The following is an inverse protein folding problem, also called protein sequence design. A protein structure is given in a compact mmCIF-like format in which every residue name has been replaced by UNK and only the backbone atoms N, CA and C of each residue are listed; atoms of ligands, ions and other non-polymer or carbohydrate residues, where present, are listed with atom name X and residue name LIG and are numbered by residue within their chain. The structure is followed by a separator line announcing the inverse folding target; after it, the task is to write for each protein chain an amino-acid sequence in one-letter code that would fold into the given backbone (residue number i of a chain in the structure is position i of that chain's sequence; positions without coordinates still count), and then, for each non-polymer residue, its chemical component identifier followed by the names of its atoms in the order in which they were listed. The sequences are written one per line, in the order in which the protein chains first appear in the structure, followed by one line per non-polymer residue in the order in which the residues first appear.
data_IF_885867141078
#
_entry.id   IF_885867141078
#
_cell.length_a   1.000
_cell.length_b   1.000
_cell.length_c   1.000
_cell.angle_alpha   90.00
_cell.angle_beta   90.00
_cell.angle_gamma   90.00
#
_symmetry.space_group_name_H-M   'P 1'
#
loop_
_entity.id
_entity.type
_entity.pdbx_description
1 polymer ?
#
# COMPACT_ATOMS: atom_id res chain seq x y z
N UNK A 1 -1.74 -21.82 -11.12
CA UNK A 1 -0.66 -21.93 -10.06
C UNK A 1 -0.02 -22.17 -9.68
N UNK A 2 0.29 -24.10 -9.60
CA UNK A 2 0.41 -24.86 -9.02
C UNK A 2 1.99 -25.67 -8.90
N UNK A 3 2.62 -24.97 -9.93
CA UNK A 3 3.83 -25.61 -10.41
C UNK A 3 5.06 -25.25 -9.64
N UNK A 4 4.69 -24.60 -8.73
CA UNK A 4 6.11 -23.89 -7.21
C UNK A 4 5.87 -24.59 -6.54
N UNK A 5 6.54 -25.30 -6.29
CA UNK A 5 7.33 -26.28 -4.19
C UNK A 5 7.42 -25.02 -3.31
N UNK A 6 6.99 -25.22 -2.32
CA UNK A 6 6.80 -24.35 -0.85
C UNK A 6 8.15 -23.79 -0.59
N UNK A 7 9.20 -24.37 -0.94
CA UNK A 7 10.52 -24.41 -0.70
C UNK A 7 11.02 -23.17 -1.81
N UNK A 8 10.56 -22.98 -2.90
CA UNK A 8 10.97 -22.55 -3.94
C UNK A 8 10.40 -20.98 -3.67
N UNK A 9 9.07 -20.71 -3.27
CA UNK A 9 8.27 -19.37 -2.75
C UNK A 9 8.77 -18.88 -1.68
N UNK A 10 9.50 -19.94 -0.68
CA UNK A 10 10.41 -19.18 0.26
C UNK A 10 11.21 -18.57 0.24
N UNK A 11 11.69 -19.20 -0.60
CA UNK A 11 13.47 -18.60 -0.99
C UNK A 11 13.24 -17.10 -1.68
N UNK A 12 12.07 -16.91 -2.95
CA UNK A 12 12.21 -16.08 -3.85
C UNK A 12 10.89 -14.65 -2.40
N UNK A 13 10.28 -15.13 -1.74
CA UNK A 13 9.75 -13.98 -0.82
C UNK A 13 11.14 -13.87 0.55
N UNK A 14 11.66 -14.59 0.45
CA UNK A 14 12.87 -13.80 1.50
C UNK A 14 14.16 -13.25 0.84
N UNK A 15 14.30 -13.35 -0.32
CA UNK A 15 14.78 -12.42 -1.35
C UNK A 15 14.41 -11.25 -1.61
N UNK A 16 12.68 -11.29 -1.75
CA UNK A 16 12.29 -9.97 -1.85
C UNK A 16 11.67 -8.81 -0.65
N UNK A 17 11.91 -10.24 0.42
CA UNK A 17 11.54 -9.40 1.87
C UNK A 17 13.04 -8.41 2.47
N UNK A 18 14.39 -9.25 2.06
CA UNK A 18 15.40 -8.70 2.63
C UNK A 18 16.17 -7.76 1.45
N UNK A 19 15.77 -7.63 0.09
CA UNK A 19 16.27 -6.86 -0.58
C UNK A 19 14.93 -6.00 -1.49
N UNK A 20 14.65 -5.33 -0.58
CA UNK A 20 13.28 -4.77 -1.57
C UNK A 20 13.81 -3.43 -2.63
N UNK A 21 13.03 -3.36 -3.60
CA UNK A 21 13.91 -3.10 -4.68
C UNK A 21 12.43 -2.29 -5.43
N UNK A 22 12.03 -1.32 -6.43
CA UNK A 22 11.02 -0.95 -7.32
C UNK A 22 11.80 -1.14 -8.69
N UNK A 23 13.16 -1.34 -8.65
CA UNK A 23 13.97 -1.61 -10.00
C UNK A 23 14.78 -2.41 -9.85
N UNK A 24 14.26 -3.44 -10.11
CA UNK A 24 15.24 -5.16 -10.02
C UNK A 24 16.11 -4.90 -10.61
N UNK A 25 18.06 -5.29 -9.59
CA UNK A 25 18.99 -5.85 -10.62
C UNK A 25 18.67 -7.18 -11.55
N UNK A 26 19.42 -6.73 -12.58
CA UNK A 26 19.61 -8.28 -13.25
C UNK A 26 19.22 -9.75 -12.81
N UNK A 27 20.35 -9.69 -11.33
CA UNK A 27 20.68 -10.82 -10.59
C UNK A 27 19.38 -11.09 -10.47
N UNK A 28 18.63 -10.38 -9.19
CA UNK A 28 17.64 -10.61 -8.80
C UNK A 28 16.19 -11.00 -9.44
N UNK A 29 16.21 -10.58 -10.67
CA UNK A 29 15.06 -11.00 -11.87
C UNK A 29 15.66 -12.43 -12.52
N UNK A 30 16.65 -12.78 -12.50
CA UNK A 30 17.14 -13.90 -13.09
C UNK A 30 16.42 -14.80 -11.28
N UNK A 31 16.98 -14.48 -10.28
CA UNK A 31 16.95 -15.60 -9.14
C UNK A 31 15.28 -15.66 -9.29
N UNK A 32 14.38 -14.60 -9.17
CA UNK A 32 13.03 -14.79 -9.08
C UNK A 32 12.80 -15.83 -10.18
N UNK A 33 13.01 -15.01 -11.21
CA UNK A 33 12.54 -16.24 -12.58
C UNK A 33 12.73 -17.33 -12.62
N UNK A 34 13.95 -17.96 -12.26
CA UNK A 34 14.12 -19.23 -11.99
C UNK A 34 12.96 -19.86 -10.69
N UNK A 35 12.84 -19.19 -9.73
CA UNK A 35 12.42 -20.11 -8.59
C UNK A 35 10.44 -19.85 -8.88
N UNK A 36 10.08 -18.74 -9.94
CA UNK A 36 8.65 -18.49 -9.92
C UNK A 36 8.30 -18.18 -10.95
N UNK A 37 8.65 -19.00 -12.42
CA UNK A 37 8.88 -18.23 -13.70
C UNK A 37 7.50 -17.53 -13.99
N UNK A 38 6.40 -17.84 -14.12
CA UNK A 38 4.93 -17.37 -14.32
C UNK A 38 4.06 -16.29 -13.99
N UNK A 39 4.90 -15.46 -12.76
CA UNK A 39 4.18 -14.92 -11.93
C UNK A 39 3.94 -13.19 -12.26
N UNK A 40 2.54 -13.10 -12.44
CA UNK A 40 2.58 -11.24 -13.61
C UNK A 40 2.16 -10.23 -12.54
N UNK A 41 1.70 -10.19 -11.17
CA UNK A 41 1.62 -9.06 -10.26
C UNK A 41 2.61 -9.14 -9.47
N UNK A 42 3.39 -9.37 -10.04
CA UNK A 42 4.78 -8.77 -9.38
C UNK A 42 6.00 -7.65 -10.40
N UNK A 43 6.81 -6.95 -9.96
CA UNK A 43 7.44 -6.01 -10.38
C UNK A 43 8.32 -6.58 -11.26
N UNK A 44 9.14 -7.68 -10.97
CA UNK A 44 9.83 -8.76 -11.85
C UNK A 44 9.76 -9.66 -13.05
N UNK A 45 10.21 -9.56 -14.24
CA UNK A 45 9.72 -9.85 -15.53
C UNK A 45 9.63 -11.23 -15.54
N UNK A 46 8.68 -12.07 -16.03
CA UNK A 46 8.19 -13.28 -16.31
C UNK A 46 9.35 -14.06 -17.58
N UNK A 47 10.70 -14.16 -17.29
CA UNK A 47 11.63 -14.21 -18.57
C UNK A 47 11.69 -15.24 -18.75
N UNK A 48 11.80 -16.69 -17.51
CA UNK A 48 12.00 -17.73 -18.05
C UNK A 48 9.99 -18.61 -18.17
N UNK A 49 9.20 -17.58 -17.93
CA UNK A 49 8.04 -18.79 -18.41
C UNK A 49 7.56 -19.42 -19.50
N UNK A 50 7.84 -20.87 -19.69
CA UNK A 50 7.85 -21.74 -20.70
C UNK A 50 6.36 -21.80 -21.15
N UNK A 51 5.17 -21.31 -20.44
CA UNK A 51 4.07 -22.08 -20.39
C UNK A 51 3.10 -21.04 -21.11
N UNK A 52 3.55 -20.19 -22.08
CA UNK A 52 2.69 -19.61 -22.65
C UNK A 52 3.63 -18.58 -24.03
N UNK A 53 4.24 -19.39 -24.84
CA UNK A 53 4.94 -18.83 -26.20
C UNK A 53 3.75 -18.65 -27.01
N UNK A 54 2.92 -19.42 -27.43
CA UNK A 54 1.61 -19.97 -28.38
C UNK A 54 0.64 -19.01 -28.34
N UNK A 55 0.28 -18.43 -27.17
CA UNK A 55 -1.03 -17.07 -27.31
C UNK A 55 -0.81 -15.69 -27.13
N UNK A 56 -1.49 -15.11 -28.18
CA UNK A 56 -1.54 -13.91 -28.34
C UNK A 56 -2.55 -12.94 -27.41
N UNK A 57 -2.37 -11.96 -26.47
CA UNK A 57 -0.96 -11.52 -26.25
C UNK A 57 -0.24 -12.28 -25.57
N UNK A 58 1.26 -11.81 -26.02
CA UNK A 58 2.49 -12.77 -25.10
C UNK A 58 2.66 -12.04 -23.83
N UNK A 59 3.16 -13.09 -22.83
CA UNK A 59 3.48 -12.94 -22.08
C UNK A 59 3.61 -11.24 -20.92
N UNK A 60 4.95 -11.41 -21.75
CA UNK A 60 5.82 -9.92 -21.83
C UNK A 60 5.04 -9.24 -21.42
N UNK A 61 3.62 -8.83 -22.80
CA UNK A 61 3.09 -7.46 -23.00
C UNK A 61 2.14 -7.56 -22.00
N UNK A 62 1.51 -9.17 -21.47
CA UNK A 62 0.41 -8.89 -20.17
C UNK A 62 0.83 -8.52 -19.17
N UNK A 63 2.17 -8.69 -19.13
CA UNK A 63 2.96 -8.36 -17.28
C UNK A 63 3.36 -6.81 -17.64
N UNK A 64 3.73 -6.22 -19.09
CA UNK A 64 4.32 -4.86 -18.84
C UNK A 64 2.44 -4.37 -18.86
N UNK A 65 1.42 -4.27 -19.36
CA UNK A 65 0.19 -4.06 -19.38
C UNK A 65 -0.17 -3.78 -18.05
N UNK A 66 -0.06 -4.80 -17.01
CA UNK A 66 -0.47 -5.00 -15.69
C UNK A 66 0.85 -4.05 -14.63
N UNK A 67 1.48 -3.72 -14.96
CA UNK A 67 2.22 -2.64 -14.00
C UNK A 67 2.11 -0.98 -14.95
N UNK A 68 1.54 -1.27 -16.17
CA UNK A 68 1.00 0.20 -16.35
C UNK A 68 -0.17 0.64 -16.02
N UNK A 69 -1.41 -0.04 -15.91
CA UNK A 69 -2.50 -0.45 -14.69
C UNK A 69 -1.54 -0.25 -13.89
N UNK A 70 -1.52 -0.73 -12.98
CA UNK A 70 -0.61 -0.53 -11.57
C UNK A 70 -0.11 0.89 -11.15
N UNK A 71 0.08 1.36 -12.42
CA UNK A 71 0.85 2.80 -12.28
C UNK A 71 -0.03 3.94 -12.73
N UNK A 72 -0.99 3.71 -13.71
CA UNK A 72 -2.09 4.09 -13.84
C UNK A 72 -2.93 4.50 -12.97
N UNK A 73 -3.49 3.33 -12.11
CA UNK A 73 -4.25 3.66 -11.24
C UNK A 73 -4.45 4.18 -9.88
N UNK A 74 -2.65 4.14 -9.79
CA UNK A 74 -2.16 5.01 -8.58
C UNK A 74 -2.36 7.11 -9.14
N UNK A 75 -2.64 7.25 -10.39
CA UNK A 75 -2.40 8.79 -11.10
C UNK A 75 -0.57 9.36 -10.48
N UNK A 76 0.01 8.14 -10.60
CA UNK A 76 1.30 8.81 -10.73
C UNK A 76 2.29 8.60 -9.05
N UNK A 77 1.17 8.57 -8.33
CA UNK A 77 1.41 8.28 -6.73
C UNK A 77 2.17 6.94 -6.69
N UNK A 78 3.77 7.37 -6.10
CA UNK A 78 4.53 5.91 -5.87
C UNK A 78 4.14 5.03 -4.56
N UNK A 79 4.23 3.59 -5.08
CA UNK A 79 3.94 2.27 -3.66
C UNK A 79 4.23 3.33 -2.69
N UNK A 80 4.13 3.60 -1.78
CA UNK A 80 4.20 3.61 -0.34
C UNK A 80 4.68 2.03 0.63
N UNK A 81 5.76 2.10 1.26
CA UNK A 81 5.69 0.72 1.82
C UNK A 81 5.11 0.60 3.02
N UNK A 82 4.33 -0.54 3.76
CA UNK A 82 4.02 -0.51 4.37
C UNK A 82 4.98 -0.56 6.05
N UNK A 83 6.09 -0.57 5.74
CA UNK A 83 7.09 -1.15 6.58
C UNK A 83 7.17 0.08 7.80
N UNK A 84 7.83 -0.24 9.04
CA UNK A 84 8.03 0.44 9.83
C UNK A 84 9.03 1.15 9.65
N UNK A 85 9.33 2.23 10.35
CA UNK A 85 10.31 3.19 10.41
C UNK A 85 11.56 2.56 11.17
N UNK A 86 11.40 1.82 12.55
CA UNK A 86 12.30 1.42 13.44
C UNK A 86 13.41 0.75 13.02
N UNK A 87 14.13 1.59 13.42
CA UNK A 87 15.75 1.21 13.65
C UNK A 87 16.01 -0.98 14.09
N UNK A 88 15.30 -1.47 14.75
CA UNK A 88 15.54 -2.59 14.89
C UNK A 88 14.93 -3.41 13.56
N UNK A 89 13.67 -2.63 12.37
CA UNK A 89 13.18 -3.33 11.63
C UNK A 89 14.21 -3.16 10.79
N UNK A 90 14.59 -3.85 9.91
CA UNK A 90 15.51 -4.40 8.53
C UNK A 90 14.43 -5.30 7.90
N UNK A 91 14.17 -4.53 6.37
CA UNK A 91 15.10 -3.76 5.60
C UNK A 91 14.07 -2.75 5.69
N UNK A 92 14.88 -1.09 6.22
CA UNK A 92 14.12 -0.10 5.93
C UNK A 92 13.14 0.08 4.86
N UNK A 93 11.75 0.80 5.23
CA UNK A 93 10.65 1.12 4.28
C UNK A 93 11.65 2.02 3.04
N UNK A 94 11.25 1.26 1.82
CA UNK A 94 11.32 1.88 0.21
C UNK A 94 11.19 3.42 0.34
N UNK A 95 10.01 3.17 0.10
CA UNK A 95 9.29 4.59 -0.01
C UNK A 95 7.89 5.05 1.15
N UNK A 96 8.24 6.16 1.38
CA UNK A 96 8.00 6.65 2.50
C UNK A 96 5.95 7.07 2.13
N UNK A 97 5.39 7.08 2.77
CA UNK A 97 4.05 7.69 2.80
C UNK A 97 4.19 9.26 2.64
N UNK A 98 3.36 9.74 2.11
CA UNK A 98 3.46 11.28 1.32
C UNK A 98 3.16 11.90 2.91
N UNK A 99 3.73 13.13 3.49
CA UNK A 99 3.83 13.42 4.61
C UNK A 99 4.44 12.84 6.01
N UNK A 100 5.43 12.02 5.55
CA UNK A 100 6.38 11.15 6.36
C UNK A 100 7.56 11.20 6.32
N UNK A 101 8.02 12.05 7.12
CA UNK A 101 9.53 12.39 7.13
C UNK A 101 10.71 11.52 7.15
N UNK A 102 11.72 11.39 6.81
CA UNK A 102 12.85 10.65 7.26
C UNK A 102 12.89 10.11 8.76
N UNK A 103 13.41 8.62 8.63
CA UNK A 103 13.74 8.09 10.04
C UNK A 103 14.90 8.45 10.79
N UNK A 104 14.86 9.93 11.45
CA UNK A 104 16.15 10.31 12.33
C UNK A 104 16.05 9.50 13.85
N UNK A 105 16.66 9.03 13.91
CA UNK A 105 17.53 8.38 15.43
C UNK A 105 18.40 8.98 16.15
N UNK A 106 18.81 9.77 16.02
CA UNK A 106 20.41 10.56 16.54
C UNK A 106 19.90 11.24 17.60
N UNK A 107 20.19 11.59 18.75
CA UNK A 107 20.03 11.90 20.38
C UNK A 107 19.36 13.26 20.08
N UNK A 108 19.80 14.43 19.34
CA UNK A 108 19.59 15.22 19.23
C UNK A 108 18.17 15.67 18.90
N UNK A 109 18.08 14.46 17.50
CA UNK A 109 16.54 14.41 16.74
C UNK A 109 15.53 13.46 17.49
N UNK A 110 16.00 13.30 18.25
CA UNK A 110 15.04 12.04 19.51
C UNK A 110 14.64 13.64 19.87
N UNK A 111 14.99 14.16 20.67
CA UNK A 111 14.89 15.31 21.27
C UNK A 111 13.80 16.34 21.09
N UNK A 112 14.41 17.11 19.30
CA UNK A 112 13.50 17.81 18.56
C UNK A 112 12.21 16.92 18.51
N UNK A 113 12.13 15.96 18.17
CA UNK A 113 10.94 15.43 17.60
C UNK A 113 9.98 15.19 19.14
N UNK A 114 10.42 15.02 19.93
CA UNK A 114 9.56 15.23 21.33
C UNK A 114 8.94 16.64 21.49
N UNK A 115 9.84 16.89 21.26
CA UNK A 115 9.92 19.11 21.52
C UNK A 115 8.27 19.39 20.66
N UNK A 116 8.24 18.65 19.10
CA UNK A 116 7.54 18.98 18.08
C UNK A 116 6.03 18.15 18.81
N UNK A 117 6.67 16.86 19.38
CA UNK A 117 5.34 16.42 19.59
C UNK A 117 4.17 17.08 20.94
N UNK A 118 5.34 17.69 21.87
CA UNK A 118 4.79 18.22 23.19
C UNK A 118 3.92 19.89 22.65
N UNK A 119 3.95 19.79 21.40
CA UNK A 119 3.83 21.70 20.23
C UNK A 119 2.63 21.45 19.62
N UNK A 120 2.74 19.81 19.28
CA UNK A 120 1.43 19.67 18.24
C UNK A 120 0.29 19.79 19.44
N UNK A 121 -0.70 20.79 19.04
CA UNK A 121 -1.81 21.06 19.58
C UNK A 121 -2.76 19.65 20.34
N UNK A 122 -3.55 18.96 20.99
CA UNK A 122 -4.09 18.16 20.97
C UNK A 122 -4.78 17.98 20.11
N UNK A 123 -5.28 16.69 19.37
CA UNK A 123 -6.32 16.71 18.25
C UNK A 123 -7.63 16.95 19.10
N UNK A 124 -7.95 17.62 20.17
CA UNK A 124 -9.41 18.67 20.35
C UNK A 124 -9.61 19.17 19.64
N UNK A 125 -11.18 18.31 18.74
CA UNK A 125 -11.77 19.10 17.96
C UNK A 125 -12.45 20.32 18.46
N UNK A 126 -12.03 21.56 18.09
CA UNK A 126 -12.65 23.05 18.57
C UNK A 126 -14.25 22.70 18.57
N UNK A 127 -15.14 21.96 18.20
CA UNK A 127 -15.73 20.98 18.15
C UNK A 127 -16.38 20.92 19.29
N UNK A 128 -17.34 22.06 19.69
CA UNK A 128 -18.03 20.89 21.42
C UNK A 128 -18.43 19.82 20.94
N UNK A 129 -17.87 19.21 22.57
CA UNK A 129 -18.39 17.16 22.29
C UNK A 129 -19.92 17.36 22.10
N UNK A 130 -20.40 18.12 22.52
CA UNK A 130 -21.81 18.03 22.36
C UNK A 130 -22.84 17.81 20.78
N UNK A 131 -21.79 18.63 20.05
CA UNK A 131 -22.35 18.52 18.26
C UNK A 131 -22.60 17.14 17.86
N UNK A 132 -21.68 16.52 17.92
CA UNK A 132 -22.22 14.94 17.15
C UNK A 132 -22.87 13.90 17.70
N UNK A 133 -23.43 14.46 18.84
CA UNK A 133 -24.48 13.99 19.68
C UNK A 133 -25.78 14.71 19.14
N UNK A 134 -25.98 15.94 19.45
CA UNK A 134 -27.33 16.83 19.54
C UNK A 134 -27.52 16.34 17.41
N UNK A 135 -26.66 17.06 16.93
CA UNK A 135 -26.87 17.36 15.21
C UNK A 135 -27.65 15.67 14.53
N UNK A 136 -27.18 14.66 14.46
CA UNK A 136 -28.05 13.45 14.09
C UNK A 136 -29.26 13.41 15.13
N UNK A 137 -29.58 13.30 16.29
CA UNK A 137 -30.74 12.85 16.79
C UNK A 137 -31.36 14.18 16.45
N UNK A 138 -31.26 15.29 16.86
CA UNK A 138 -32.38 16.27 16.38
C UNK A 138 -32.67 16.09 14.61
N UNK A 139 -31.56 15.57 13.85
CA UNK A 139 -32.17 15.28 12.19
C UNK A 139 -33.39 14.39 12.42
N UNK A 140 -33.10 12.90 13.22
CA UNK A 140 -33.81 11.86 13.34
C UNK A 140 -35.53 12.09 14.11
N UNK A 141 -35.25 12.95 15.09
CA UNK A 141 -36.63 13.89 15.95
C UNK A 141 -37.04 14.69 14.36
N UNK A 142 -36.47 15.45 13.70
CA UNK A 142 -37.16 16.06 12.39
C UNK A 142 -37.95 15.13 11.63
N UNK A 143 -37.53 13.88 11.67
CA UNK A 143 -38.16 13.18 10.92
C UNK A 143 -39.56 12.46 11.32
N UNK A 144 -39.12 12.05 13.07
CA UNK A 144 -40.64 12.24 13.28
C UNK A 144 -41.06 12.47 13.32
N UNK A 145 -41.15 13.82 13.30
CA UNK A 145 -42.37 15.24 13.02
C UNK A 145 -42.76 15.55 11.39
N UNK A 146 -42.00 14.97 10.66
CA UNK A 146 -42.30 15.91 9.20
C UNK A 146 -41.77 14.27 8.37
N UNK A 147 -43.19 13.65 7.90
CA UNK A 147 -42.98 12.76 7.09
C UNK A 147 -42.38 13.13 5.45
N UNK A 148 -41.28 12.65 5.60
CA UNK A 148 -40.84 13.07 4.34
C UNK A 148 -41.34 12.56 2.81
N UNK A 149 -41.89 11.43 2.99
CA UNK A 149 -43.00 10.82 1.85
C UNK A 149 -44.52 11.38 1.93
N UNK A 150 -44.74 12.56 1.67
CA UNK A 150 -46.61 12.88 1.75
C UNK A 150 -47.27 12.17 0.36
N UNK A 151 -46.81 11.70 -0.49
CA UNK A 151 -46.98 11.15 -1.55
C UNK A 151 -47.07 10.27 -1.74
N UNK A 152 -46.82 9.00 -0.80
CA UNK A 152 -46.95 7.85 -0.86
C UNK A 152 -48.39 7.47 -0.58
N UNK A 153 -49.04 8.05 0.33
CA UNK A 153 -50.10 7.98 1.16
C UNK A 153 -51.44 8.81 0.39
N UNK A 154 -51.82 8.48 -0.60
CA UNK A 154 -52.75 8.36 -1.76
C UNK A 154 -52.74 7.76 -2.63
#
# INVERSE_FOLDING_TARGET
MEDTTWEQRLQALTHILTSPTTTPPLYSQFFISTRIPCYLKWDYPPILCTKDTKTFPSLLLRWGFSLFLKRVSRLGCPETSWRSKCPYQQPPPLILAKGVEEAQWGDEQRREYVRKRLRRKKLVSNVNPLIPILVPNLLLFSLLLWNPFPDLDS
#
